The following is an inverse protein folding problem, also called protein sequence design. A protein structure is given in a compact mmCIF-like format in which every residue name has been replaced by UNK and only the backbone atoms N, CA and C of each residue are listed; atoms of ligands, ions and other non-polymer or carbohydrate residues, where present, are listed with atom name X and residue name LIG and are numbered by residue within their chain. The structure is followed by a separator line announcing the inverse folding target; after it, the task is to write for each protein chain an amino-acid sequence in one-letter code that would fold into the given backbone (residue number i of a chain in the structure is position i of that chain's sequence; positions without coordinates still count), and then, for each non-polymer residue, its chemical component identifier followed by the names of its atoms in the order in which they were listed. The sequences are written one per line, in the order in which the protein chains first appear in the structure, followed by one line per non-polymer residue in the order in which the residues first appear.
data_IF_856809066212
#
_entry.id   IF_856809066212
#
_cell.length_a   1.000
_cell.length_b   1.000
_cell.length_c   1.000
_cell.angle_alpha   90.00
_cell.angle_beta   90.00
_cell.angle_gamma   90.00
#
_symmetry.space_group_name_H-M   'P 1'
#
loop_
_entity.id
_entity.type
_entity.pdbx_description
1 polymer ?
#
# COMPACT_ATOMS: atom_id res chain seq x y z
N UNK A 1 -19.66 -17.05 -4.93
CA UNK A 1 -18.92 -18.16 -4.22
C UNK A 1 -19.74 -18.28 -2.94
N UNK A 2 -20.05 -19.83 -2.36
CA UNK A 2 -21.17 -19.78 -1.16
C UNK A 2 -19.52 -19.77 -0.41
N UNK A 3 -19.91 -19.39 0.88
CA UNK A 3 -19.01 -19.12 2.51
C UNK A 3 -18.84 -20.69 2.60
N UNK A 4 -19.41 -21.66 2.28
CA UNK A 4 -19.12 -22.57 2.67
C UNK A 4 -17.76 -23.36 2.10
N UNK A 5 -18.21 -23.21 0.81
CA UNK A 5 -17.12 -23.68 -0.16
C UNK A 5 -15.62 -23.04 -0.02
N UNK A 6 -15.40 -21.33 0.37
CA UNK A 6 -14.26 -21.01 0.69
C UNK A 6 -13.89 -21.23 1.59
N UNK A 7 -14.22 -21.90 2.90
CA UNK A 7 -13.79 -22.36 4.33
C UNK A 7 -13.56 -23.63 3.87
N UNK A 8 -13.97 -24.70 2.98
CA UNK A 8 -13.41 -25.85 2.60
C UNK A 8 -12.13 -25.53 1.74
N UNK A 9 -11.88 -24.41 0.67
CA UNK A 9 -10.50 -24.31 0.10
C UNK A 9 -9.76 -23.79 0.98
N UNK A 10 -9.90 -22.95 2.09
CA UNK A 10 -8.76 -22.46 2.77
C UNK A 10 -8.59 -23.39 4.19
N UNK A 11 -9.52 -23.80 5.18
CA UNK A 11 -9.27 -24.82 5.87
C UNK A 11 -8.01 -25.79 5.80
N UNK A 12 -7.71 -26.12 4.56
CA UNK A 12 -6.40 -27.75 4.57
C UNK A 12 -4.97 -26.54 4.32
N UNK A 13 -5.49 -25.29 4.35
CA UNK A 13 -4.07 -24.37 4.49
C UNK A 13 -3.50 -23.85 5.28
N UNK A 14 -2.36 -24.09 5.65
CA UNK A 14 -1.40 -23.96 6.70
C UNK A 14 -1.03 -21.97 6.83
N UNK A 15 -1.07 -21.38 8.30
CA UNK A 15 -1.15 -20.02 8.38
C UNK A 15 -2.50 -19.17 8.81
N UNK A 16 -2.44 -18.43 8.94
CA UNK A 16 -3.49 -17.41 9.36
C UNK A 16 -3.67 -16.54 7.67
N UNK A 17 -5.54 -16.86 7.35
CA UNK A 17 -5.76 -16.26 6.14
C UNK A 17 -6.85 -15.21 6.71
N UNK A 18 -7.27 -14.23 6.08
CA UNK A 18 -8.02 -13.52 6.29
C UNK A 18 -8.80 -12.83 4.48
N UNK A 19 -9.93 -12.48 4.28
CA UNK A 19 -10.15 -12.31 3.30
C UNK A 19 -11.47 -11.97 3.43
N UNK A 20 -11.41 -10.66 2.64
CA UNK A 20 -13.18 -9.46 2.42
C UNK A 20 -13.22 -9.22 1.26
N UNK A 21 -14.37 -9.18 1.10
CA UNK A 21 -15.11 -9.31 -1.04
C UNK A 21 -16.40 -8.58 -0.33
N UNK A 22 -16.84 -7.34 -1.23
CA UNK A 22 -17.50 -7.07 -1.33
C UNK A 22 -17.84 -6.14 -2.47
N UNK A 23 -19.24 -6.65 -3.43
CA UNK A 23 -19.55 -6.16 -4.74
C UNK A 23 -20.55 -4.82 -4.66
N UNK A 24 -19.96 -3.87 -5.40
CA UNK A 24 -19.83 -2.72 -5.23
C UNK A 24 -21.40 -2.52 -6.00
N UNK A 25 -21.88 -3.22 -6.49
CA UNK A 25 -22.99 -3.10 -7.32
C UNK A 25 -24.59 -3.93 -6.70
N UNK A 26 -23.98 -5.00 -6.12
CA UNK A 26 -25.60 -5.14 -5.83
C UNK A 26 -25.17 -5.68 -3.85
N UNK A 27 -24.25 -5.08 -3.37
CA UNK A 27 -23.76 -5.34 -2.27
C UNK A 27 -23.80 -6.51 -1.32
N UNK A 28 -23.35 -7.69 -2.46
CA UNK A 28 -23.01 -8.80 -2.11
C UNK A 28 -21.64 -8.97 -1.19
N UNK A 29 -21.65 -9.48 -0.17
CA UNK A 29 -20.37 -9.60 0.65
C UNK A 29 -20.29 -11.12 1.09
N UNK A 30 -18.65 -11.40 1.12
CA UNK A 30 -18.34 -12.77 1.63
C UNK A 30 -16.78 -12.15 2.31
N UNK A 31 -17.28 -12.60 3.68
CA UNK A 31 -15.67 -12.33 4.75
C UNK A 31 -15.24 -13.29 5.67
N UNK A 32 -13.68 -13.48 5.65
CA UNK A 32 -13.75 -14.88 6.18
C UNK A 32 -12.43 -14.40 7.33
N UNK A 33 -12.11 -14.28 9.04
CA UNK A 33 -11.03 -13.43 9.53
C UNK A 33 -10.93 -11.97 8.86
N UNK A 34 -12.16 -11.81 8.73
CA UNK A 34 -11.67 -9.94 7.78
C UNK A 34 -11.20 -8.84 9.09
N UNK A 35 -11.11 -9.40 10.40
CA UNK A 35 -11.09 -8.50 11.19
C UNK A 35 -9.64 -8.81 11.90
N UNK A 36 -9.04 -9.91 11.60
CA UNK A 36 -7.40 -10.31 12.34
C UNK A 36 -6.69 -9.11 11.78
N UNK A 37 -5.82 -8.69 12.44
CA UNK A 37 -4.53 -7.92 12.07
C UNK A 37 -3.28 -8.44 11.59
N UNK A 38 -3.22 -8.59 10.35
CA UNK A 38 -2.31 -8.49 9.59
C UNK A 38 -0.99 -7.50 9.21
N UNK A 39 0.19 -8.41 8.99
CA UNK A 39 1.61 -7.30 8.59
C UNK A 39 1.13 -6.60 7.67
N UNK A 40 0.90 -5.75 6.90
CA UNK A 40 0.69 -4.69 6.01
C UNK A 40 1.83 -4.84 4.97
N UNK A 41 3.07 -5.00 5.37
CA UNK A 41 4.18 -5.11 4.36
C UNK A 41 3.72 -3.98 3.34
N UNK A 42 3.96 -4.01 2.20
CA UNK A 42 3.58 -2.96 0.96
C UNK A 42 2.42 -2.77 0.93
N UNK A 43 1.47 -3.18 1.17
CA UNK A 43 -0.15 -2.64 1.25
C UNK A 43 -0.01 -1.11 1.96
N UNK A 44 0.71 -0.93 2.69
CA UNK A 44 0.33 0.42 3.15
C UNK A 44 0.71 1.26 1.83
N UNK A 45 1.86 1.54 1.10
CA UNK A 45 1.99 2.06 0.04
C UNK A 45 0.65 3.05 -0.44
N UNK A 46 -0.05 1.89 -1.26
CA UNK A 46 -1.98 1.94 -1.01
C UNK A 46 -2.19 3.71 -0.65
N UNK A 47 -2.47 3.04 0.93
CA UNK A 47 -3.50 4.57 1.89
C UNK A 47 -2.29 5.53 1.83
N UNK A 48 -0.88 5.35 1.86
CA UNK A 48 -0.21 6.85 2.31
C UNK A 48 0.24 7.27 0.63
N UNK A 49 -0.04 6.76 -0.20
CA UNK A 49 -0.37 7.33 -2.23
C UNK A 49 -1.46 8.51 -2.24
N UNK A 50 -2.66 7.36 -1.38
CA UNK A 50 -3.91 8.08 -1.41
C UNK A 50 -3.89 8.96 -0.33
N UNK A 51 -3.22 9.40 0.72
CA UNK A 51 -3.15 10.40 1.50
C UNK A 51 -2.48 11.79 1.04
N UNK A 52 -1.02 11.29 0.41
CA UNK A 52 -0.54 12.41 -0.36
C UNK A 52 -1.59 12.99 -1.85
N UNK A 53 -2.10 12.20 -2.75
CA UNK A 53 -3.08 12.65 -3.70
C UNK A 53 -3.99 13.72 -3.09
N UNK A 54 -4.28 13.03 -1.72
CA UNK A 54 -5.84 14.32 -0.79
C UNK A 54 -5.03 15.00 -0.38
N UNK A 55 -3.55 15.34 -0.22
CA UNK A 55 -2.99 16.44 0.55
C UNK A 55 -2.57 17.64 -1.35
N UNK A 56 -2.70 16.90 -2.29
CA UNK A 56 -2.40 17.31 -3.76
C UNK A 56 -3.31 18.48 -4.05
N UNK A 57 -4.91 17.32 -3.99
CA UNK A 57 -6.51 17.74 -4.26
C UNK A 57 -6.71 18.93 -3.30
N UNK A 58 -6.20 19.20 -2.35
CA UNK A 58 -6.07 20.28 -1.20
C UNK A 58 -5.33 21.60 -1.61
N UNK A 59 -4.33 21.22 -2.52
CA UNK A 59 -3.36 22.23 -2.60
C UNK A 59 -2.79 22.53 -1.45
N UNK A 60 -2.81 21.51 -0.28
CA UNK A 60 -1.43 21.68 0.63
C UNK A 60 -0.11 20.99 0.19
N UNK A 61 0.07 20.06 -0.97
CA UNK A 61 1.68 19.62 -1.77
C UNK A 61 0.70 19.93 -3.52
N UNK A 62 1.94 19.97 -4.18
CA UNK A 62 2.03 19.76 -5.52
C UNK A 62 3.06 18.58 -6.00
N UNK A 63 2.43 17.99 -7.15
CA UNK A 63 2.93 16.71 -7.97
C UNK A 63 4.87 17.28 -7.86
N UNK A 64 4.98 18.43 -8.27
CA UNK A 64 6.16 19.20 -8.92
C UNK A 64 7.19 19.52 -7.84
N UNK A 65 6.28 19.62 -6.45
CA UNK A 65 7.01 20.04 -5.51
C UNK A 65 8.73 18.82 -5.01
N UNK A 66 9.71 19.39 -5.23
CA UNK A 66 11.00 19.23 -4.60
C UNK A 66 10.86 18.75 -3.14
N UNK A 67 11.59 17.74 -2.96
CA UNK A 67 11.64 17.54 -1.23
C UNK A 67 13.15 17.27 -1.56
N UNK A 68 14.15 17.48 -0.54
CA UNK A 68 15.47 16.79 -0.27
C UNK A 68 15.08 15.06 0.35
N UNK A 69 15.50 14.18 -0.05
CA UNK A 69 15.60 13.20 0.86
C UNK A 69 16.96 12.56 0.99
N UNK A 70 17.05 13.04 2.39
CA UNK A 70 18.67 12.75 3.00
C UNK A 70 19.16 11.36 3.17
N UNK A 71 20.42 11.00 3.24
CA UNK A 71 20.80 9.98 3.68
C UNK A 71 20.46 9.20 4.53
N UNK A 72 20.51 9.74 5.57
CA UNK A 72 19.79 8.77 6.90
C UNK A 72 18.36 9.15 6.65
N UNK A 73 17.71 8.85 5.66
CA UNK A 73 15.90 8.81 5.66
C UNK A 73 16.00 7.33 4.89
N UNK A 74 16.83 6.68 3.80
CA UNK A 74 17.27 5.83 3.19
C UNK A 74 16.83 4.46 4.45
N UNK A 75 16.03 3.60 3.54
CA UNK A 75 15.49 3.17 4.66
C UNK A 75 16.05 1.74 3.70
N UNK A 76 16.29 0.45 4.75
CA UNK A 76 17.01 -0.98 4.01
C UNK A 76 15.68 -1.84 3.32
N UNK A 77 15.64 -1.44 2.24
CA UNK A 77 14.70 -2.16 1.23
C UNK A 77 15.24 -2.55 0.16
N UNK A 78 14.17 -2.73 -0.84
CA UNK A 78 14.50 -2.57 -2.43
C UNK A 78 14.16 -1.51 -3.54
N UNK A 79 14.21 -0.35 -2.30
CA UNK A 79 14.06 0.69 -3.42
C UNK A 79 15.39 1.78 -4.08
N UNK A 80 15.19 1.71 -5.37
CA UNK A 80 15.83 2.70 -6.27
C UNK A 80 16.69 3.76 -5.42
N UNK A 81 16.14 4.32 -4.71
CA UNK A 81 16.82 5.75 -4.00
C UNK A 81 18.15 5.00 -2.93
N UNK A 82 17.82 3.51 -2.76
CA UNK A 82 19.52 3.25 -2.29
C UNK A 82 20.89 2.89 -2.65
N UNK A 83 20.47 2.92 -4.19
CA UNK A 83 21.65 2.89 -5.08
C UNK A 83 22.27 4.04 -5.40
N UNK A 84 21.46 5.15 -4.78
CA UNK A 84 22.27 6.86 -4.82
C UNK A 84 22.56 7.04 -4.21
N UNK A 85 23.98 7.81 -3.93
CA UNK A 85 24.08 8.10 -2.92
C UNK A 85 24.16 9.60 -2.72
N UNK A 86 24.28 9.77 -0.98
CA UNK A 86 23.93 10.94 -0.30
C UNK A 86 22.58 11.77 -0.89
N UNK A 87 22.82 13.14 -0.55
CA UNK A 87 21.17 13.85 -0.61
C UNK A 87 20.99 13.97 -1.74
N UNK A 88 19.69 13.77 -1.94
CA UNK A 88 18.93 13.40 -3.41
C UNK A 88 17.71 14.29 -3.18
N UNK A 89 17.51 15.45 -4.62
CA UNK A 89 16.39 16.52 -4.46
C UNK A 89 15.57 15.73 -5.62
N UNK A 90 14.13 15.36 -5.38
CA UNK A 90 13.19 14.66 -5.80
C UNK A 90 11.91 15.41 -5.84
N UNK A 91 11.30 15.54 -6.83
CA UNK A 91 9.87 15.62 -6.46
C UNK A 91 9.00 14.40 -6.20
N UNK A 92 7.65 15.17 -5.44
CA UNK A 92 6.60 14.79 -4.89
C UNK A 92 6.08 13.19 -5.79
N UNK A 93 5.77 13.61 -7.16
CA UNK A 93 5.42 12.33 -8.11
C UNK A 93 6.52 11.40 -8.39
N UNK A 94 7.53 12.06 -8.80
CA UNK A 94 8.69 10.89 -8.48
C UNK A 94 8.99 10.29 -7.34
N UNK A 95 8.89 10.59 -6.38
CA UNK A 95 8.66 9.59 -5.41
C UNK A 95 7.66 8.87 -5.30
N UNK A 96 6.47 9.32 -5.38
CA UNK A 96 5.19 8.34 -5.27
C UNK A 96 5.08 7.25 -6.95
N UNK A 97 6.09 7.33 -7.75
CA UNK A 97 6.14 6.51 -8.52
C UNK A 97 6.90 5.39 -8.32
N UNK A 98 8.45 5.94 -7.34
CA UNK A 98 9.45 5.39 -6.99
C UNK A 98 8.45 4.00 -6.08
N UNK A 99 7.51 4.48 -5.02
CA UNK A 99 7.11 4.15 -3.87
C UNK A 99 6.23 2.84 -4.63
N UNK A 100 5.54 2.90 -5.96
CA UNK A 100 4.42 1.98 -6.29
C UNK A 100 5.14 1.05 -7.13
N UNK A 101 6.37 1.06 -7.63
CA UNK A 101 7.19 0.20 -8.69
C UNK A 101 8.22 -0.56 -8.00
#
# INVERSE_FOLDING_TARGET
MQPERLRELISPLKGKIGFYYENMIDGDKLSYNADHVFTAASVIKVPLFMYVAKLVSEGKLSWDQKVIVREGDKKPSCGALLSLSGDIEVDIESLCRLMIT
#
